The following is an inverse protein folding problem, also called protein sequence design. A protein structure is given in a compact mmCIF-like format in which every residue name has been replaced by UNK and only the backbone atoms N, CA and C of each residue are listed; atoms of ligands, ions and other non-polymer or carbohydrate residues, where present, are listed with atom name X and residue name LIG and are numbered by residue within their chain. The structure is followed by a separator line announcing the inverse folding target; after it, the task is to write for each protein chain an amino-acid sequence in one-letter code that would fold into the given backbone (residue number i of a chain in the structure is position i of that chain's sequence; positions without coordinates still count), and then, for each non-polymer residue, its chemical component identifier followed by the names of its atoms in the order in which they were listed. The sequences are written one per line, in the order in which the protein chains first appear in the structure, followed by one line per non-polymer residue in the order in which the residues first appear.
data_IF_093024251323
#
_entry.id   IF_093024251323
#
_cell.length_a   1.000
_cell.length_b   1.000
_cell.length_c   1.000
_cell.angle_alpha   90.00
_cell.angle_beta   90.00
_cell.angle_gamma   90.00
#
_symmetry.space_group_name_H-M   'P 1'
#
loop_
_entity.id
_entity.type
_entity.pdbx_description
1 polymer ?
#
# COMPACT_ATOMS: atom_id res chain seq x y z
N UNK A 1 -5.87 -1.15 35.83
CA UNK A 1 -5.86 -2.17 34.37
C UNK A 1 -4.77 -0.77 33.05
N UNK A 2 -4.16 -1.73 32.45
CA UNK A 2 -3.35 -1.26 31.47
C UNK A 2 -4.53 -1.24 30.39
N UNK A 3 -4.74 0.23 29.82
CA UNK A 3 -5.71 0.30 28.55
C UNK A 3 -5.44 -0.42 27.67
N UNK A 4 -6.24 -0.54 26.91
CA UNK A 4 -6.01 -1.20 25.47
C UNK A 4 -6.37 -0.02 24.54
N UNK A 5 -5.59 0.32 23.46
CA UNK A 5 -5.94 0.97 22.19
C UNK A 5 -5.91 -0.11 20.94
N UNK A 6 -6.98 0.20 20.58
CA UNK A 6 -7.22 -1.20 19.08
C UNK A 6 -6.83 0.24 17.56
N UNK A 7 -5.82 0.03 16.81
CA UNK A 7 -6.14 0.34 15.83
C UNK A 7 -6.64 -0.29 14.50
N UNK A 8 -7.41 0.06 13.61
CA UNK A 8 -7.92 -0.66 12.15
C UNK A 8 -7.24 -0.70 11.47
N UNK A 9 -6.29 -1.40 10.63
CA UNK A 9 -5.86 -0.93 9.63
C UNK A 9 -4.32 -1.19 9.61
N UNK A 10 -3.61 -2.08 9.36
CA UNK A 10 -1.82 -2.49 9.42
C UNK A 10 -1.46 -1.86 7.90
N UNK A 11 -2.11 -0.64 7.75
CA UNK A 11 -1.28 0.36 6.61
C UNK A 11 -0.19 1.21 7.42
N UNK A 12 0.10 2.30 6.39
CA UNK A 12 1.49 3.11 6.78
C UNK A 12 0.71 4.29 7.89
N UNK A 13 -0.52 4.62 8.35
CA UNK A 13 -0.96 5.26 9.10
C UNK A 13 -1.34 4.77 10.11
N UNK A 14 -1.72 3.41 10.54
CA UNK A 14 -1.81 2.66 11.64
C UNK A 14 -0.38 1.81 12.06
N UNK A 15 0.67 1.76 11.01
CA UNK A 15 1.92 1.06 11.66
C UNK A 15 2.94 2.36 11.98
N UNK A 16 2.49 3.81 11.72
CA UNK A 16 3.14 5.25 11.99
C UNK A 16 2.65 5.14 13.24
N UNK A 17 1.34 5.29 13.29
CA UNK A 17 0.51 5.49 14.96
C UNK A 17 0.51 4.60 16.17
N UNK A 18 0.81 3.41 15.67
CA UNK A 18 1.53 2.30 16.56
C UNK A 18 3.25 2.20 16.76
N UNK A 19 3.46 2.92 16.19
CA UNK A 19 5.25 3.25 16.61
C UNK A 19 5.27 4.67 17.05
N UNK A 20 4.57 5.66 16.95
CA UNK A 20 4.39 7.04 17.99
C UNK A 20 4.13 6.33 19.58
N UNK A 21 3.03 5.87 19.72
CA UNK A 21 2.27 5.19 20.81
C UNK A 21 3.34 4.12 21.76
N UNK A 22 4.16 3.61 20.84
CA UNK A 22 5.28 2.42 21.86
C UNK A 22 6.46 3.55 21.95
N UNK A 23 6.64 4.54 21.03
CA UNK A 23 8.00 5.32 22.13
C UNK A 23 7.30 6.55 22.79
N UNK A 24 5.61 7.38 22.91
CA UNK A 24 5.10 7.40 23.68
C UNK A 24 5.08 6.76 25.29
N UNK A 25 4.58 5.41 25.14
CA UNK A 25 5.08 4.64 26.18
C UNK A 25 6.08 4.48 26.99
N UNK A 26 7.19 4.50 25.99
CA UNK A 26 8.63 4.32 26.39
C UNK A 26 9.40 5.31 27.18
N UNK A 27 8.62 6.34 26.67
CA UNK A 27 8.56 7.88 27.09
C UNK A 27 8.33 8.51 28.57
N UNK A 28 7.14 8.38 28.35
CA UNK A 28 5.83 9.23 29.00
C UNK A 28 5.09 8.18 30.54
N UNK A 29 5.15 6.97 30.24
CA UNK A 29 4.40 6.13 31.18
C UNK A 29 3.46 6.36 30.95
N UNK A 30 3.33 6.19 29.49
CA UNK A 30 1.56 5.74 28.76
C UNK A 30 1.81 4.01 28.90
N UNK A 31 0.30 3.87 29.21
CA UNK A 31 -0.20 2.29 29.85
C UNK A 31 -0.83 2.15 29.43
N UNK A 32 -1.22 2.53 27.93
CA UNK A 32 -2.15 1.48 27.20
C UNK A 32 -1.30 0.37 26.21
N UNK A 33 -1.65 -0.60 26.42
CA UNK A 33 -1.05 -1.61 25.19
C UNK A 33 -1.30 -1.07 23.68
N UNK A 34 -0.88 -1.36 22.91
CA UNK A 34 -1.48 -1.22 21.44
C UNK A 34 -1.33 -2.31 20.68
N UNK A 35 -2.45 -2.31 19.80
CA UNK A 35 -2.69 -3.72 19.26
C UNK A 35 -3.58 -3.16 18.16
N UNK A 36 -3.19 -3.82 16.81
CA UNK A 36 -3.34 -2.65 15.52
C UNK A 36 -4.21 -4.52 14.99
N UNK A 37 -5.57 -4.66 14.27
CA UNK A 37 -6.13 -5.48 13.55
C UNK A 37 -5.44 -4.97 12.25
N UNK A 38 -5.44 -5.80 11.33
CA UNK A 38 -6.10 -5.89 9.65
C UNK A 38 -6.84 -7.10 9.29
N UNK A 39 -7.78 -6.24 8.01
CA UNK A 39 -8.91 -7.49 7.71
C UNK A 39 -7.98 -8.69 6.80
N UNK A 40 -6.50 -7.88 6.21
CA UNK A 40 -5.86 -8.67 5.39
C UNK A 40 -4.95 -9.30 5.74
N UNK A 41 -4.46 -10.58 5.23
CA UNK A 41 -3.31 -11.63 5.00
C UNK A 41 -2.15 -11.42 5.76
N UNK A 42 -2.27 -9.64 4.89
CA UNK A 42 -0.95 -9.37 4.96
C UNK A 42 -0.80 -8.06 5.36
N UNK A 43 0.77 -7.35 5.59
CA UNK A 43 0.38 -5.67 6.34
C UNK A 43 1.09 -5.37 5.06
N UNK A 44 0.69 -3.63 5.20
CA UNK A 44 1.40 -2.39 4.03
C UNK A 44 0.14 -1.77 3.44
N UNK A 45 -1.34 -2.29 3.47
CA UNK A 45 -2.40 -1.84 2.89
C UNK A 45 -2.20 -1.48 1.43
N UNK A 46 -2.44 -0.13 0.66
CA UNK A 46 -1.57 1.19 0.02
C UNK A 46 0.12 0.34 -0.57
N UNK A 47 0.19 0.29 0.90
CA UNK A 47 2.07 0.35 0.28
C UNK A 47 2.69 -1.40 0.51
N UNK A 48 1.28 -2.20 0.42
CA UNK A 48 1.66 -3.87 0.31
C UNK A 48 3.18 -4.22 -1.13
N UNK A 49 3.56 -4.87 -0.50
CA UNK A 49 4.43 -5.56 -1.59
C UNK A 49 3.61 -7.22 -1.77
N UNK A 50 3.22 -8.20 -2.99
CA UNK A 50 3.34 -9.22 -3.19
C UNK A 50 3.90 -10.16 -3.96
N UNK A 51 4.17 -11.49 -3.54
CA UNK A 51 4.52 -12.50 -4.39
C UNK A 51 3.60 -13.05 -5.25
N UNK A 52 4.68 -13.36 -6.19
CA UNK A 52 3.96 -14.24 -7.75
C UNK A 52 3.76 -15.62 -7.02
N UNK A 53 2.68 -16.16 -7.69
CA UNK A 53 1.82 -17.28 -7.17
C UNK A 53 2.99 -18.28 -7.28
N UNK A 54 3.73 -18.37 -8.66
CA UNK A 54 4.57 -19.57 -9.25
C UNK A 54 6.16 -18.92 -8.66
N UNK A 55 6.54 -18.47 -8.33
CA UNK A 55 7.87 -17.14 -7.89
C UNK A 55 7.57 -16.93 -6.29
N UNK A 56 7.65 -17.55 -5.17
CA UNK A 56 7.06 -16.99 -4.04
C UNK A 56 8.36 -16.26 -3.19
N UNK A 57 9.16 -16.13 -3.80
CA UNK A 57 10.33 -15.18 -3.42
C UNK A 57 10.15 -14.02 -3.90
N UNK A 58 9.82 -13.86 -4.68
CA UNK A 58 10.00 -12.66 -5.55
C UNK A 58 8.60 -11.68 -5.15
N UNK A 59 9.04 -10.44 -4.85
CA UNK A 59 8.20 -9.59 -4.29
C UNK A 59 7.82 -7.93 -4.93
N UNK A 60 6.76 -7.80 -5.46
CA UNK A 60 6.76 -6.59 -6.07
C UNK A 60 5.31 -5.59 -5.20
N UNK A 61 6.30 -4.71 -5.65
CA UNK A 61 5.39 -3.14 -4.40
C UNK A 61 3.75 -2.83 -5.35
N UNK A 62 3.07 -3.83 -4.91
CA UNK A 62 1.31 -3.11 -5.83
C UNK A 62 1.08 -2.33 -5.93
N UNK A 63 1.53 -1.38 -4.65
CA UNK A 63 0.88 -0.06 -4.89
C UNK A 63 1.70 1.36 -4.39
N UNK A 64 2.08 2.06 -3.68
CA UNK A 64 2.83 3.01 -3.71
C UNK A 64 4.47 2.64 -3.74
N UNK A 65 5.04 3.29 -4.70
CA UNK A 65 5.97 2.83 -5.68
C UNK A 65 7.32 3.60 -5.17
N UNK A 66 6.72 4.90 -4.73
CA UNK A 66 8.11 5.45 -3.71
C UNK A 66 7.31 7.38 -3.27
N UNK A 67 8.53 7.38 -2.33
CA UNK A 67 7.26 8.29 -1.36
C UNK A 67 8.49 10.03 -1.82
N UNK A 68 7.72 10.85 -2.93
CA UNK A 68 8.31 11.89 -2.62
C UNK A 68 7.76 12.75 -1.60
N UNK A 69 8.77 13.09 -1.13
CA UNK A 69 9.06 14.23 -0.07
C UNK A 69 9.02 15.84 -0.76
N UNK A 70 7.43 16.45 0.25
CA UNK A 70 6.98 17.50 -0.34
C UNK A 70 6.72 18.82 0.69
N UNK A 71 7.41 18.30 1.77
CA UNK A 71 7.30 19.37 3.08
C UNK A 71 8.79 18.85 4.11
N UNK A 72 9.05 19.57 4.63
CA UNK A 72 9.93 19.13 6.07
C UNK A 72 9.27 18.75 7.38
N UNK A 73 7.67 18.42 7.31
CA UNK A 73 6.55 18.08 8.33
C UNK A 73 6.97 16.41 8.06
N UNK A 74 7.48 16.42 9.71
CA UNK A 74 7.48 14.48 9.73
C UNK A 74 9.23 14.31 9.58
N UNK A 75 10.09 14.91 9.45
CA UNK A 75 10.95 14.88 8.37
C UNK A 75 12.20 13.95 9.38
N UNK A 76 12.05 14.34 10.77
CA UNK A 76 12.36 13.08 12.15
C UNK A 76 12.15 11.86 11.70
N UNK A 77 10.76 11.61 11.34
CA UNK A 77 10.30 10.30 11.16
C UNK A 77 11.27 9.76 9.63
N UNK A 78 10.74 10.46 8.63
CA UNK A 78 11.77 9.76 7.38
C UNK A 78 13.09 10.30 7.52
N UNK A 79 13.92 11.19 8.15
CA UNK A 79 15.18 11.11 8.44
C UNK A 79 15.42 9.04 9.14
N UNK A 80 14.74 8.64 10.29
CA UNK A 80 14.88 7.84 11.39
C UNK A 80 14.73 6.39 10.76
N UNK A 81 14.20 6.40 9.23
CA UNK A 81 13.70 5.64 8.25
C UNK A 81 15.07 5.27 7.31
N UNK A 82 15.47 6.63 6.74
CA UNK A 82 16.54 6.83 6.33
C UNK A 82 17.93 6.25 6.42
N UNK A 83 17.97 6.82 8.10
CA UNK A 83 19.16 6.22 8.82
C UNK A 83 19.32 4.64 9.11
N UNK A 84 17.87 4.17 9.95
CA UNK A 84 18.38 2.94 9.62
C UNK A 84 17.93 1.83 8.25
N UNK A 85 18.25 2.60 7.37
CA UNK A 85 18.12 1.23 5.94
C UNK A 85 16.85 1.61 5.18
N UNK A 86 15.49 1.78 6.07
CA UNK A 86 14.38 1.43 5.82
C UNK A 86 13.93 2.21 4.33
N UNK A 87 14.52 3.68 3.91
CA UNK A 87 14.15 4.67 2.78
C UNK A 87 15.66 4.31 2.49
N UNK A 88 16.03 4.65 1.14
CA UNK A 88 17.01 5.12 0.84
C UNK A 88 16.34 6.14 -1.26
N UNK A 89 17.59 6.60 -1.06
CA UNK A 89 17.46 7.67 -2.27
C UNK A 89 17.23 7.33 -3.44
N UNK A 90 15.85 7.56 -4.45
CA UNK A 90 15.64 7.26 -6.10
C UNK A 90 15.26 8.76 -6.87
N UNK A 91 16.67 8.29 -7.35
CA UNK A 91 16.85 9.66 -8.30
C UNK A 91 15.96 10.01 -9.36
N UNK A 92 15.17 11.22 -9.71
CA UNK A 92 14.32 11.14 -10.32
C UNK A 92 14.95 11.27 -12.04
N UNK A 93 16.02 10.71 -12.89
CA UNK A 93 16.54 10.77 -13.62
C UNK A 93 16.70 9.30 -14.24
N UNK A 94 16.10 8.69 -12.62
CA UNK A 94 15.55 7.09 -13.24
C UNK A 94 14.30 6.95 -13.61
N UNK A 95 13.09 7.89 -13.22
CA UNK A 95 12.20 7.65 -13.87
C UNK A 95 12.11 8.42 -15.16
N UNK A 96 11.47 8.46 -16.20
CA UNK A 96 11.47 8.62 -17.86
C UNK A 96 10.05 9.28 -17.44
N UNK A 97 9.40 11.06 -18.02
CA UNK A 97 8.49 11.52 -17.99
C UNK A 97 7.99 11.72 -16.52
N UNK A 98 8.88 12.05 -15.59
CA UNK A 98 8.51 12.16 -14.04
C UNK A 98 7.97 13.59 -13.82
N UNK A 99 6.66 13.73 -13.69
CA UNK A 99 5.77 14.91 -13.81
C UNK A 99 6.46 15.79 -12.60
N UNK A 100 7.32 15.31 -11.15
CA UNK A 100 7.98 16.08 -10.55
C UNK A 100 9.29 16.52 -11.05
N UNK A 101 10.05 16.22 -12.04
CA UNK A 101 11.35 16.41 -12.51
C UNK A 101 11.70 18.26 -12.15
N UNK A 102 12.62 18.01 -11.44
CA UNK A 102 12.97 19.84 -11.18
C UNK A 102 12.36 19.95 -10.39
N UNK A 103 11.24 19.38 -10.10
CA UNK A 103 10.63 20.25 -8.81
C UNK A 103 11.10 19.77 -6.96
N UNK A 104 11.52 18.26 -7.44
CA UNK A 104 11.64 17.03 -6.00
C UNK A 104 13.68 17.01 -6.44
N UNK A 105 14.43 16.91 -5.27
CA UNK A 105 15.63 17.03 -6.07
C UNK A 105 15.58 15.08 -5.80
N UNK A 106 15.03 14.27 -5.04
CA UNK A 106 14.96 13.12 -4.84
C UNK A 106 13.57 12.56 -3.96
N UNK A 107 13.60 11.32 -5.41
CA UNK A 107 12.23 10.25 -3.94
C UNK A 107 12.81 9.50 -3.00
N UNK A 108 11.95 8.63 -2.75
CA UNK A 108 12.35 7.81 -2.00
C UNK A 108 11.84 6.52 -1.47
N UNK A 109 12.66 5.35 -1.54
CA UNK A 109 11.87 3.92 -2.28
C UNK A 109 12.30 3.22 -0.78
N UNK A 110 11.61 1.55 -0.51
CA UNK A 110 12.42 0.62 0.20
C UNK A 110 13.09 -0.35 -0.20
N UNK A 111 14.42 -0.27 -0.58
CA UNK A 111 15.59 -1.48 -0.76
C UNK A 111 15.11 -2.99 -0.65
N UNK A 112 14.21 -2.92 0.36
CA UNK A 112 14.05 -4.76 0.90
C UNK A 112 13.66 -5.13 -0.03
N UNK A 113 13.42 -6.58 -0.27
CA UNK A 113 12.87 -7.45 -1.06
C UNK A 113 11.26 -7.37 -1.15
N UNK A 114 11.02 -7.28 0.12
CA UNK A 114 9.23 -7.08 0.20
C UNK A 114 8.87 -5.04 0.27
N UNK A 115 9.97 -4.42 -0.44
CA UNK A 115 9.41 -3.10 -0.55
C UNK A 115 8.97 -2.59 0.64
N UNK A 116 8.04 -1.50 0.73
CA UNK A 116 7.46 -0.54 1.32
C UNK A 116 6.50 -1.65 2.60
N UNK A 117 6.07 -2.74 2.02
CA UNK A 117 5.56 -3.70 3.56
C UNK A 117 6.70 -4.15 4.42
N UNK A 118 7.64 -4.14 3.94
CA UNK A 118 8.97 -4.31 4.99
C UNK A 118 9.37 -2.81 5.96
N UNK A 119 8.85 -1.35 5.58
CA UNK A 119 9.08 -0.56 5.99
C UNK A 119 8.05 -0.44 7.16
N UNK A 120 7.08 -1.16 6.83
CA UNK A 120 5.13 -1.10 7.48
C UNK A 120 5.41 -2.02 8.92
N UNK A 121 6.16 -3.03 8.02
CA UNK A 121 6.81 -4.55 9.32
C UNK A 121 7.33 -3.84 10.05
N UNK A 122 8.17 -3.44 9.87
CA UNK A 122 9.57 -2.23 10.71
C UNK A 122 8.57 -1.46 11.73
N UNK A 123 7.97 -0.55 11.26
CA UNK A 123 6.97 0.14 11.83
C UNK A 123 5.96 -0.48 13.05
N UNK A 124 5.92 -1.43 13.35
CA UNK A 124 5.00 -2.75 13.52
C UNK A 124 5.82 -3.30 14.69
N UNK A 125 7.09 -3.42 14.52
CA UNK A 125 7.73 -4.52 15.50
C UNK A 125 7.85 -3.88 16.87
N UNK A 126 7.54 -5.18 17.85
CA UNK A 126 6.94 -4.77 19.03
C UNK A 126 5.40 -4.24 19.36
N UNK A 127 4.94 -4.27 18.45
CA UNK A 127 3.40 -4.19 18.67
C UNK A 127 2.56 -5.74 18.48
N UNK A 128 1.66 -5.70 18.83
CA UNK A 128 0.83 -7.15 18.69
C UNK A 128 -0.17 -6.64 17.61
N UNK A 129 0.17 -7.76 16.50
CA UNK A 129 -0.61 -7.57 15.14
C UNK A 129 -1.52 -8.79 14.91
N UNK A 130 -2.77 -8.31 14.46
CA UNK A 130 -3.68 -9.83 14.25
C UNK A 130 -4.14 -9.70 12.81
N UNK A 131 -3.83 -10.22 11.87
CA UNK A 131 -4.42 -10.43 10.76
C UNK A 131 -5.27 -10.90 10.47
N UNK A 132 -5.88 -10.76 9.38
CA UNK A 132 -7.21 -11.61 8.73
C UNK A 132 -8.19 -11.36 10.00
N UNK A 133 -8.38 -10.29 10.71
CA UNK A 133 -9.15 -10.24 11.97
C UNK A 133 -9.70 -8.22 11.07
N UNK A 134 -11.12 -8.50 11.28
CA UNK A 134 -12.12 -8.13 10.41
C UNK A 134 -12.96 -7.53 11.30
N UNK A 135 -12.89 -5.76 11.60
CA UNK A 135 -14.07 -5.26 12.59
C UNK A 135 -15.30 -4.76 11.86
N UNK A 136 -16.51 -5.42 12.67
CA UNK A 136 -17.73 -5.60 11.62
C UNK A 136 -18.56 -4.18 12.25
N UNK A 137 -18.34 -4.20 13.81
CA UNK A 137 -19.24 -3.17 14.34
C UNK A 137 -18.48 -2.78 15.74
N UNK A 138 -18.80 -1.58 16.17
CA UNK A 138 -18.56 -1.79 17.84
C UNK A 138 -20.04 -1.18 18.64
N UNK A 139 -19.68 -1.29 20.26
CA UNK A 139 -20.55 -0.45 20.84
C UNK A 139 -19.88 0.36 22.00
N UNK A 140 -20.30 1.95 21.86
CA UNK A 140 -19.54 2.05 23.40
C UNK A 140 -20.31 1.94 24.98
N UNK A 141 -20.08 1.42 25.46
CA UNK A 141 -20.42 0.70 27.02
C UNK A 141 -19.99 1.80 27.65
N UNK A 142 -19.26 2.57 28.13
CA UNK A 142 -19.44 4.19 28.71
C UNK A 142 -17.99 4.53 28.56
N UNK A 143 -17.35 5.32 28.73
CA UNK A 143 -16.64 6.43 29.21
C UNK A 143 -15.19 5.64 28.82
N UNK A 144 -15.30 4.66 29.25
CA UNK A 144 -13.79 3.61 29.36
C UNK A 144 -14.22 2.26 28.44
N UNK A 145 -15.09 1.99 28.00
CA UNK A 145 -15.09 0.77 27.48
C UNK A 145 -15.73 0.92 26.03
N UNK A 146 -15.09 -0.18 24.56
CA UNK A 146 -15.88 0.00 23.51
C UNK A 146 -15.64 -1.42 23.50
N UNK A 147 -16.83 -1.70 23.56
CA UNK A 147 -17.11 -3.70 22.54
C UNK A 147 -16.54 -3.29 21.45
N UNK A 148 -15.72 -4.42 20.86
CA UNK A 148 -15.60 -4.46 19.04
C UNK A 148 -16.08 -5.76 18.85
N UNK A 149 -16.80 -5.74 18.05
CA UNK A 149 -16.89 -7.41 17.47
C UNK A 149 -16.27 -7.51 16.12
N UNK A 150 -16.23 -8.51 15.82
CA UNK A 150 -15.28 -9.23 14.55
C UNK A 150 -16.35 -9.90 13.32
N UNK A 151 -16.24 -9.73 12.39
CA UNK A 151 -16.87 -10.61 11.21
C UNK A 151 -17.42 -12.00 11.57
N UNK A 152 -16.67 -12.25 12.49
CA UNK A 152 -16.68 -14.06 13.21
C UNK A 152 -17.30 -13.45 14.41
N UNK A 153 -17.98 -12.93 14.64
CA UNK A 153 -18.74 -12.55 16.02
C UNK A 153 -18.09 -12.93 17.27
N UNK A 154 -16.51 -12.77 17.24
CA UNK A 154 -15.88 -12.98 18.12
C UNK A 154 -15.71 -11.29 18.62
N UNK A 155 -15.89 -10.64 20.52
CA UNK A 155 -16.05 -9.47 20.71
C UNK A 155 -14.83 -9.49 21.80
N UNK A 156 -14.19 -8.31 21.98
CA UNK A 156 -13.24 -7.22 22.74
C UNK A 156 -13.48 -6.40 23.36
N UNK A 157 -12.97 -6.63 24.15
CA UNK A 157 -13.43 -4.63 25.15
C UNK A 157 -12.12 -4.29 25.02
N UNK A 158 -11.86 -2.57 24.85
CA UNK A 158 -11.02 -2.29 24.07
C UNK A 158 -11.14 -0.84 24.93
N UNK A 159 -10.02 0.23 25.28
CA UNK A 159 -10.20 0.76 25.95
C UNK A 159 -10.18 2.93 24.65
N UNK A 160 -9.69 2.49 23.80
CA UNK A 160 -9.13 2.90 22.68
C UNK A 160 -9.91 2.50 21.37
N UNK A 161 -10.57 3.34 20.43
CA UNK A 161 -10.32 2.26 18.72
C UNK A 161 -9.86 3.91 18.06
N UNK A 162 -9.15 3.32 16.95
CA UNK A 162 -9.08 4.18 15.81
C UNK A 162 -8.80 3.20 14.59
N UNK A 163 -9.49 4.18 14.15
CA UNK A 163 -9.98 3.87 12.27
C UNK A 163 -9.22 4.31 11.37
N UNK A 164 -8.23 3.62 10.94
CA UNK A 164 -7.24 4.17 9.39
C UNK A 164 -7.32 3.60 8.31
N UNK A 165 -8.32 2.78 8.13
CA UNK A 165 -9.45 2.29 6.91
C UNK A 165 -9.94 3.26 6.30
N UNK A 166 -10.01 3.17 4.91
CA UNK A 166 -10.47 3.68 3.98
C UNK A 166 -11.75 4.31 4.56
N UNK A 167 -12.27 5.48 3.89
CA UNK A 167 -13.41 6.08 4.64
C UNK A 167 -14.51 5.44 3.65
N UNK A 168 -15.09 4.54 3.31
CA UNK A 168 -16.71 3.50 2.58
C UNK A 168 -16.60 2.62 3.68
N UNK A 169 -14.64 2.15 4.17
CA UNK A 169 -15.00 0.99 4.98
C UNK A 169 -15.26 1.55 6.69
N UNK A 170 -14.79 2.84 6.45
CA UNK A 170 -15.19 3.28 7.95
C UNK A 170 -16.84 3.64 8.38
N UNK A 171 -17.10 4.24 6.98
CA UNK A 171 -18.81 4.67 7.41
C UNK A 171 -19.53 3.19 7.12
N UNK A 172 -18.66 1.59 6.81
CA UNK A 172 -19.71 0.58 6.80
C UNK A 172 -19.78 0.27 8.45
N UNK A 173 -18.42 0.46 9.31
CA UNK A 173 -18.34 0.27 10.37
C UNK A 173 -19.30 1.33 11.09
N UNK A 174 -19.29 2.09 11.19
CA UNK A 174 -20.21 3.04 12.12
C UNK A 174 -21.58 3.18 11.51
N UNK A 175 -22.04 2.40 10.31
CA UNK A 175 -23.32 2.43 10.29
C UNK A 175 -24.05 0.92 10.74
N UNK A 176 -23.01 0.22 10.65
CA UNK A 176 -23.54 -1.04 12.11
C UNK A 176 -23.18 -0.98 13.46
N UNK A 177 -22.87 0.30 13.74
CA UNK A 177 -22.36 0.45 15.22
C UNK A 177 -23.31 1.50 16.16
N UNK A 178 -24.64 0.67 16.42
CA UNK A 178 -25.95 1.71 16.58
C UNK A 178 -25.76 2.43 17.59
N UNK A 179 -24.80 2.17 18.58
CA UNK A 179 -24.41 3.14 19.75
C UNK A 179 -24.15 4.32 19.55
N UNK A 180 -23.21 4.55 18.43
CA UNK A 180 -22.47 5.41 18.50
C UNK A 180 -22.62 7.08 17.37
N UNK A 181 -23.27 7.97 17.57
CA UNK A 181 -24.13 9.03 16.88
C UNK A 181 -22.87 10.36 16.39
N UNK A 182 -22.65 9.74 15.23
CA UNK A 182 -21.68 10.86 14.83
C UNK A 182 -22.60 12.19 13.86
N UNK A 183 -21.88 13.31 14.36
CA UNK A 183 -22.98 14.78 14.01
C UNK A 183 -22.84 14.80 12.54
N UNK A 184 -23.67 15.16 12.03
CA UNK A 184 -24.77 15.41 10.77
C UNK A 184 -23.51 15.27 9.65
N UNK A 185 -23.04 16.47 9.67
CA UNK A 185 -22.11 17.31 9.66
C UNK A 185 -20.23 16.42 9.30
N UNK A 186 -20.16 15.92 10.05
CA UNK A 186 -19.26 14.83 10.27
C UNK A 186 -19.41 13.86 9.25
N UNK A 187 -20.31 13.09 9.43
CA UNK A 187 -20.98 12.01 8.42
C UNK A 187 -21.23 12.64 7.02
N UNK A 188 -21.90 13.80 6.82
CA UNK A 188 -21.29 14.26 5.39
C UNK A 188 -20.00 14.76 5.20
N UNK A 189 -19.27 15.13 5.86
CA UNK A 189 -17.61 14.91 5.41
C UNK A 189 -17.29 14.13 5.45
N UNK A 190 -17.28 13.42 5.57
CA UNK A 190 -17.10 11.48 5.78
C UNK A 190 -17.36 11.00 4.30
N UNK A 191 -18.92 11.24 3.64
CA UNK A 191 -19.26 11.02 2.60
C UNK A 191 -18.86 11.33 1.47
N UNK A 192 -18.37 12.76 1.93
CA UNK A 192 -18.01 13.49 0.64
C UNK A 192 -16.73 12.70 0.23
N UNK A 193 -15.88 12.07 1.13
CA UNK A 193 -14.52 11.65 0.64
C UNK A 193 -14.79 10.52 -0.33
N UNK A 194 -13.85 10.72 -1.84
CA UNK A 194 -13.79 10.24 -3.27
C UNK A 194 -12.54 9.54 -3.04
N UNK A 195 -12.73 8.48 -4.14
CA UNK A 195 -11.37 7.58 -4.23
C UNK A 195 -11.81 7.25 -6.02
N UNK A 196 -10.00 7.28 -5.76
CA UNK A 196 -9.87 6.91 -7.73
C UNK A 196 -9.86 5.45 -8.02
N UNK A 197 -10.59 4.68 -8.74
CA UNK A 197 -10.07 3.26 -9.16
C UNK A 197 -8.70 3.16 -9.93
N UNK A 198 -8.28 1.84 -9.95
CA UNK A 198 -6.86 1.77 -10.51
C UNK A 198 -6.53 -0.46 -10.98
N UNK A 199 -6.14 -0.42 -11.66
CA UNK A 199 -5.43 -1.83 -11.30
C UNK A 199 -3.90 -1.67 -11.42
N UNK A 200 -3.31 -2.76 -10.54
CA UNK A 200 -1.31 -2.95 -10.95
C UNK A 200 -1.42 -4.64 -11.09
N UNK A 201 -1.17 -4.52 -12.56
CA UNK A 201 -0.46 -5.67 -13.14
C UNK A 201 0.79 -5.96 -12.51
N UNK A 202 1.50 -6.73 -12.35
CA UNK A 202 2.48 -7.57 -11.84
C UNK A 202 3.05 -8.27 -12.69
N UNK A 203 4.69 -8.33 -13.61
CA UNK A 203 5.19 -9.41 -14.27
C UNK A 203 6.01 -9.49 -14.05
N UNK A 204 6.38 -10.89 -14.22
CA UNK A 204 8.54 -11.53 -13.57
C UNK A 204 9.02 -12.40 -14.54
N UNK A 205 10.04 -12.15 -15.54
CA UNK A 205 10.70 -12.76 -16.24
C UNK A 205 11.62 -13.71 -16.01
N UNK A 206 12.21 -14.36 -16.96
CA UNK A 206 13.68 -15.10 -17.33
C UNK A 206 14.98 -14.11 -16.75
N UNK A 207 15.83 -14.78 -16.08
CA UNK A 207 17.22 -13.71 -15.70
C UNK A 207 17.83 -13.59 -17.22
N UNK A 208 17.55 -14.99 -18.24
CA UNK A 208 17.78 -13.81 -19.95
C UNK A 208 17.52 -12.67 -20.16
N UNK A 209 15.98 -12.15 -19.52
CA UNK A 209 15.75 -11.24 -19.90
C UNK A 209 16.84 -10.11 -19.55
N UNK A 210 17.14 -10.04 -18.04
CA UNK A 210 18.13 -9.30 -17.60
C UNK A 210 18.85 -8.06 -18.68
N UNK A 211 19.85 -8.32 -19.32
CA UNK A 211 20.59 -7.45 -20.32
C UNK A 211 19.47 -6.41 -21.11
N UNK A 212 18.34 -7.40 -21.92
CA UNK A 212 17.40 -6.40 -22.43
C UNK A 212 16.61 -5.11 -21.43
N UNK A 213 16.97 -5.41 -20.02
CA UNK A 213 16.20 -4.86 -19.22
C UNK A 213 16.64 -3.44 -18.99
N UNK A 214 18.43 -4.18 -18.86
CA UNK A 214 18.76 -3.07 -18.58
C UNK A 214 19.58 -1.79 -19.70
N UNK A 215 19.16 -2.34 -20.90
CA UNK A 215 19.31 -2.02 -22.30
C UNK A 215 18.83 -0.48 -22.45
N UNK A 216 16.94 -0.84 -21.68
CA UNK A 216 16.47 0.40 -21.86
C UNK A 216 16.54 1.37 -21.01
N UNK A 217 17.86 1.68 -20.08
CA UNK A 217 18.20 2.88 -19.57
C UNK A 217 17.27 3.66 -18.42
N UNK A 218 16.40 3.17 -18.27
CA UNK A 218 15.46 3.53 -17.52
C UNK A 218 14.86 3.11 -16.18
N UNK A 219 14.51 2.88 -15.09
CA UNK A 219 13.96 2.33 -13.66
C UNK A 219 12.05 2.44 -13.74
N UNK A 220 11.82 3.52 -14.02
CA UNK A 220 10.47 3.69 -14.24
C UNK A 220 10.25 4.55 -15.02
N UNK A 221 8.82 4.65 -15.71
CA UNK A 221 8.72 5.48 -16.22
C UNK A 221 6.95 5.99 -16.46
N UNK A 222 6.67 7.03 -16.61
CA UNK A 222 5.27 7.62 -16.74
C UNK A 222 4.81 7.56 -17.74
N UNK A 223 3.80 7.22 -18.47
CA UNK A 223 3.12 7.08 -19.69
C UNK A 223 2.21 7.86 -19.74
N UNK A 224 2.38 9.27 -20.81
CA UNK A 224 1.21 9.91 -21.15
C UNK A 224 0.57 9.09 -21.94
N UNK A 225 -0.99 10.09 -21.83
CA UNK A 225 -2.07 9.92 -22.49
C UNK A 225 -2.04 9.10 -23.99
N UNK A 226 -1.39 10.21 -24.83
CA UNK A 226 -1.06 9.86 -26.30
C UNK A 226 0.15 9.16 -26.90
N UNK A 227 0.20 7.91 -25.19
CA UNK A 227 0.86 6.76 -25.44
C UNK A 227 0.39 5.64 -25.43
N UNK A 228 -0.49 5.47 -24.12
CA UNK A 228 -1.46 4.38 -23.60
C UNK A 228 -2.52 5.45 -23.18
N UNK A 229 -4.09 4.97 -23.47
CA UNK A 229 -5.01 5.05 -22.23
C UNK A 229 -5.27 4.63 -21.13
N UNK A 230 -4.52 3.24 -21.14
CA UNK A 230 -4.32 1.85 -20.66
C UNK A 230 -3.16 2.40 -19.03
N UNK A 231 -2.21 2.57 -20.25
CA UNK A 231 -0.93 2.12 -19.06
C UNK A 231 -0.88 3.77 -18.48
N UNK A 232 -0.39 3.67 -17.26
CA UNK A 232 -0.26 5.25 -16.67
C UNK A 232 1.48 4.71 -16.15
N UNK A 233 1.58 3.73 -15.80
CA UNK A 233 2.84 4.04 -15.17
C UNK A 233 3.22 2.58 -14.78
N UNK A 234 4.77 2.60 -15.62
CA UNK A 234 5.62 1.09 -15.27
C UNK A 234 7.00 1.36 -14.44
N UNK A 235 7.22 0.38 -13.79
CA UNK A 235 8.87 0.23 -13.08
C UNK A 235 9.32 -1.07 -12.72
N UNK A 236 10.09 -1.59 -13.36
CA UNK A 236 10.64 -2.34 -13.08
C UNK A 236 11.68 -2.20 -11.17
N UNK A 237 10.72 -2.92 -10.77
CA UNK A 237 10.75 -2.65 -9.27
C UNK A 237 12.30 -3.50 -8.73
N UNK A 238 12.58 -4.47 -9.44
CA UNK A 238 13.72 -5.11 -8.74
C UNK A 238 14.96 -4.19 -8.61
N UNK A 239 15.41 -3.06 -9.95
CA UNK A 239 16.10 -1.91 -10.03
C UNK A 239 15.74 -1.22 -9.16
N UNK A 240 14.41 -0.48 -8.98
CA UNK A 240 13.89 0.32 -7.93
C UNK A 240 14.50 -0.08 -6.81
N UNK A 241 14.25 -0.83 -6.45
CA UNK A 241 14.29 -1.73 -5.04
C UNK A 241 16.55 -2.33 -4.92
N UNK A 242 16.98 -1.87 -5.86
CA UNK A 242 18.55 -1.91 -5.84
C UNK A 242 19.00 -3.80 -6.28
N UNK A 243 17.93 -4.58 -6.04
CA UNK A 243 18.05 -5.83 -5.88
C UNK A 243 19.18 -6.53 -6.66
N UNK A 244 20.05 -7.55 -5.87
CA UNK A 244 21.33 -7.89 -6.61
C UNK A 244 20.64 -8.82 -8.50
N UNK A 245 22.22 -8.64 -9.02
CA UNK A 245 22.28 -8.85 -10.35
C UNK A 245 21.16 -10.50 -10.48
N UNK A 246 21.49 -11.41 -9.60
CA UNK A 246 20.78 -13.12 -9.76
C UNK A 246 18.84 -12.52 -9.51
N UNK A 247 18.20 -11.80 -9.30
CA UNK A 247 17.00 -11.42 -8.93
C UNK A 247 16.41 -11.26 -10.60
N UNK A 248 15.49 -12.02 -10.26
CA UNK A 248 15.04 -12.07 -11.71
C UNK A 248 13.74 -10.40 -12.29
N UNK A 249 13.79 -10.04 -13.28
CA UNK A 249 13.59 -9.24 -13.33
C UNK A 249 11.90 -9.00 -13.09
N UNK A 250 11.34 -7.90 -12.25
CA UNK A 250 10.22 -7.82 -12.06
C UNK A 250 9.83 -6.33 -12.67
N UNK A 251 8.48 -6.50 -13.21
CA UNK A 251 8.11 -5.50 -13.65
C UNK A 251 6.82 -5.01 -13.01
N UNK A 252 6.15 -3.68 -12.52
CA UNK A 252 4.89 -3.41 -11.84
C UNK A 252 4.45 -2.27 -13.28
N UNK A 253 2.93 -2.58 -13.09
CA UNK A 253 2.30 -1.50 -14.10
C UNK A 253 1.13 -0.88 -13.42
N UNK A 254 0.91 0.30 -13.95
CA UNK A 254 -0.46 0.97 -13.09
C UNK A 254 -1.19 1.53 -14.17
N UNK A 255 -2.68 0.82 -14.17
CA UNK A 255 -3.51 1.39 -15.13
C UNK A 255 -3.94 2.97 -14.98
N UNK A 256 -4.44 3.97 -15.98
CA UNK A 256 -5.32 4.89 -15.96
C UNK A 256 -6.44 4.55 -14.97
N UNK A 257 -7.04 5.99 -14.33
CA UNK A 257 -8.16 6.06 -13.91
C UNK A 257 -9.63 5.84 -14.55
N UNK A 258 -9.64 5.87 -15.82
CA UNK A 258 -10.16 5.51 -16.95
C UNK A 258 -10.51 4.49 -16.61
N UNK A 259 -9.39 3.65 -17.31
CA UNK A 259 -9.76 2.02 -17.32
C UNK A 259 -10.25 1.17 -15.42
N UNK A 260 -9.49 2.04 -15.25
CA UNK A 260 -9.67 1.34 -13.24
C UNK A 260 -11.23 1.65 -13.07
N UNK A 261 -11.76 2.61 -13.49
CA UNK A 261 -13.34 3.15 -13.42
C UNK A 261 -14.00 2.14 -14.28
N UNK A 262 -13.78 1.93 -15.39
CA UNK A 262 -14.28 1.33 -16.21
C UNK A 262 -14.79 -0.65 -16.17
N UNK A 263 -13.60 -1.24 -15.42
CA UNK A 263 -13.03 -2.38 -15.57
C UNK A 263 -13.51 -2.49 -13.36
N UNK A 264 -13.26 -2.01 -12.76
CA UNK A 264 -13.22 -2.51 -11.37
C UNK A 264 -14.59 -3.12 -10.81
N UNK A 265 -15.98 -3.36 -11.20
CA UNK A 265 -16.57 -3.96 -11.29
C UNK A 265 -17.09 -4.95 -12.21
N UNK A 266 -15.95 -5.54 -13.07
CA UNK A 266 -15.82 -6.11 -14.03
C UNK A 266 -16.03 -7.52 -13.39
N UNK A 267 -17.09 -8.38 -13.60
CA UNK A 267 -17.27 -9.89 -13.31
C UNK A 267 -16.76 -10.81 -14.04
N UNK A 268 -16.00 -10.25 -15.47
CA UNK A 268 -15.02 -11.12 -16.21
C UNK A 268 -13.74 -11.47 -15.16
N UNK A 269 -12.98 -12.93 -15.79
CA UNK A 269 -12.05 -13.37 -15.26
C UNK A 269 -10.75 -12.07 -14.73
N UNK A 270 -10.21 -12.19 -13.78
CA UNK A 270 -8.82 -11.62 -13.56
C UNK A 270 -7.52 -11.73 -15.20
N UNK A 271 -7.48 -13.07 -15.81
CA UNK A 271 -6.53 -13.07 -16.67
C UNK A 271 -6.83 -12.29 -17.58
N UNK A 272 -8.74 -12.44 -18.33
CA UNK A 272 -8.80 -11.71 -19.17
C UNK A 272 -8.75 -10.08 -18.97
N UNK A 273 -9.22 -9.74 -18.01
CA UNK A 273 -8.41 -8.00 -17.72
C UNK A 273 -7.09 -7.63 -17.92
N UNK A 274 -6.05 -8.71 -16.82
CA UNK A 274 -4.91 -8.87 -17.03
C UNK A 274 -4.46 -8.97 -18.88
N UNK A 275 -5.19 -9.59 -19.77
CA UNK A 275 -4.44 -9.89 -20.82
C UNK A 275 -4.93 -8.41 -22.10
N UNK A 276 -6.09 -7.47 -21.72
CA UNK A 276 -5.84 -6.24 -21.91
C UNK A 276 -4.92 -5.21 -21.51
N UNK A 277 -4.20 -5.52 -20.02
CA UNK A 277 -3.33 -4.35 -19.71
C UNK A 277 -2.43 -4.83 -20.63
N UNK A 278 -1.81 -6.53 -20.37
CA UNK A 278 -0.38 -6.69 -21.02
C UNK A 278 -0.44 -6.69 -22.18
N UNK A 279 -1.76 -6.48 -23.28
CA UNK A 279 -1.73 -6.24 -24.90
C UNK A 279 -0.97 -4.45 -25.03
N UNK A 280 -1.96 -3.87 -24.37
CA UNK A 280 -1.83 -2.15 -23.92
C UNK A 280 -0.13 -2.19 -23.64
N UNK A 281 0.49 -2.82 -22.47
CA UNK A 281 1.46 -2.84 -22.19
C UNK A 281 2.80 -3.10 -23.32
N UNK A 282 2.39 -3.67 -24.05
CA UNK A 282 3.25 -4.34 -25.46
C UNK A 282 3.21 -3.64 -26.13
N UNK A 283 2.17 -2.28 -26.07
CA UNK A 283 2.11 -1.57 -27.40
C UNK A 283 3.53 -0.31 -26.83
N UNK A 284 3.25 -0.16 -25.36
CA UNK A 284 3.83 1.12 -24.83
C UNK A 284 5.67 0.57 -24.64
N UNK A 285 5.81 -1.02 -24.52
CA UNK A 285 7.24 -1.50 -24.50
C UNK A 285 6.61 -2.73 -25.59
N UNK A 286 7.35 -2.49 -27.12
CA UNK A 286 7.52 -3.41 -28.12
C UNK A 286 8.16 -4.96 -27.79
N UNK A 287 9.52 -4.53 -26.83
CA UNK A 287 10.67 -5.17 -26.71
C UNK A 287 10.67 -6.33 -25.61
N UNK A 288 9.54 -6.17 -24.42
CA UNK A 288 8.90 -6.51 -23.74
C UNK A 288 9.11 -8.41 -24.05
N UNK A 289 9.78 -9.18 -23.00
CA UNK A 289 10.03 -10.31 -23.46
C UNK A 289 8.78 -11.13 -22.75
N UNK A 290 8.48 -12.22 -22.98
CA UNK A 290 7.73 -13.54 -22.50
C UNK A 290 7.62 -13.84 -21.09
N UNK A 291 6.63 -13.25 -20.42
CA UNK A 291 6.75 -13.31 -18.78
C UNK A 291 6.80 -14.84 -18.54
N UNK A 292 7.61 -15.18 -17.10
CA UNK A 292 7.18 -16.34 -16.83
C UNK A 292 5.97 -16.50 -15.54
N UNK A 293 5.88 -15.62 -15.38
CA UNK A 293 4.33 -15.07 -14.20
C UNK A 293 3.94 -14.05 -14.28
N UNK A 294 2.34 -13.82 -13.97
CA UNK A 294 1.85 -12.55 -13.64
C UNK A 294 0.78 -12.41 -12.94
N UNK A 295 0.39 -11.33 -12.07
CA UNK A 295 -0.54 -11.25 -11.12
C UNK A 295 -1.56 -9.65 -11.37
N UNK A 296 -2.60 -9.85 -11.05
CA UNK A 296 -3.53 -8.59 -10.79
C UNK A 296 -3.81 -8.54 -9.82
N UNK A 297 -3.97 -7.10 -9.41
CA UNK A 297 -4.66 -6.66 -8.03
C UNK A 297 -5.60 -5.39 -8.66
N UNK A 298 -6.75 -5.40 -7.97
CA UNK A 298 -7.63 -4.31 -8.21
C UNK A 298 -7.75 -3.19 -6.94
N UNK A 299 -7.22 -1.79 -7.06
CA UNK A 299 -7.28 -1.41 -6.03
C UNK A 299 -8.40 -0.28 -6.21
N UNK A 300 -9.61 -0.61 -5.42
CA UNK A 300 -10.91 -0.39 -5.46
C UNK A 300 -10.87 1.30 -4.65
N UNK A 301 -9.76 1.87 -4.21
CA UNK A 301 -10.14 3.06 -3.13
C UNK A 301 -8.41 3.84 -2.92
N UNK A 302 -8.24 4.54 -4.32
CA UNK A 302 -6.32 4.90 -4.59
C UNK A 302 -7.03 6.68 -4.13
#
# INVERSE_FOLDING_TARGET
MVGKTLIVGGGLTGAALARLLQEAKAAATYASEVVVWDRNSILGGRAMARSFPKQREVHVDMGAQYWTPKSDLNDDFRQKLTQSGRLVPFAENEITQDPYKGTVKTHLVSPDGKGFRAMVEHLLEGTETKLSTHLESFQVLDDKRIQVTTDEGKEEIVNELVLTCPIPNVLSVIKKSSSFHVAPEILRALESVTYSQRFAAAYVFDEKAVPAVQELGWTAKYVPGDESDIIRFVCWDHLKKKQDENSPPALIVHTSVGFGATFMDDTRHNDEILALITKSLREVLPSLPAEQDARLHRWRYV
#
